data_IF_703231539292
#
_entry.id   IF_703231539292
#
_cell.length_a   1.000
_cell.length_b   1.000
_cell.length_c   1.000
_cell.angle_alpha   90.00
_cell.angle_beta   90.00
_cell.angle_gamma   90.00
#
_symmetry.space_group_name_H-M   'P 1'
#
loop_
_entity.id
_entity.type
_entity.pdbx_description
1 polymer ?
#
# COMPACT_ATOMS: atom_id res chain seq x y z
N UNK A 1 -1.04 12.37 13.64
CA UNK A 1 -0.80 10.99 12.56
C UNK A 1 -0.54 9.64 13.44
N UNK A 2 -1.08 9.66 14.45
CA UNK A 2 -1.20 8.57 15.42
C UNK A 2 -2.76 7.83 15.46
N UNK A 3 -3.25 7.53 14.24
CA UNK A 3 -4.79 6.57 14.50
C UNK A 3 -4.49 5.56 13.32
N UNK A 4 -4.81 4.47 13.85
CA UNK A 4 -4.61 2.64 13.71
C UNK A 4 -5.71 2.58 12.46
N UNK A 5 -6.97 3.36 12.00
CA UNK A 5 -8.08 3.18 11.24
C UNK A 5 -7.73 3.99 9.94
N UNK A 6 -6.55 4.53 10.01
CA UNK A 6 -5.90 5.47 8.39
C UNK A 6 -4.90 5.25 8.18
N UNK A 7 -4.61 5.65 6.79
CA UNK A 7 -3.17 5.49 6.16
C UNK A 7 -2.46 6.17 6.60
N UNK A 8 -1.72 6.36 8.04
CA UNK A 8 -0.44 6.90 7.98
C UNK A 8 0.61 7.06 7.29
N UNK A 9 1.03 5.79 6.91
CA UNK A 9 2.40 6.13 5.94
C UNK A 9 2.70 6.85 4.59
N UNK A 10 1.26 7.24 4.04
CA UNK A 10 1.37 8.12 2.67
C UNK A 10 0.80 9.73 3.22
N UNK A 11 1.00 9.78 4.34
CA UNK A 11 1.05 11.18 4.82
C UNK A 11 2.36 11.57 5.16
N UNK A 12 3.18 10.63 5.44
CA UNK A 12 4.25 10.82 6.19
C UNK A 12 5.29 12.32 5.52
N UNK A 13 5.42 11.89 3.87
CA UNK A 13 6.03 12.94 2.66
C UNK A 13 5.29 14.23 2.64
N UNK A 14 4.27 13.80 2.01
CA UNK A 14 3.14 14.94 1.69
C UNK A 14 3.24 16.33 2.86
N UNK A 15 2.94 15.34 3.79
CA UNK A 15 3.32 16.17 5.40
C UNK A 15 3.92 17.24 5.75
N UNK A 16 5.72 16.30 5.82
CA UNK A 16 6.82 16.52 5.94
C UNK A 16 7.91 17.52 4.70
N UNK A 17 7.46 16.84 3.44
CA UNK A 17 7.43 18.23 2.42
C UNK A 17 6.51 19.57 2.16
N UNK A 18 5.53 19.57 2.73
CA UNK A 18 4.64 20.50 3.06
C UNK A 18 5.50 21.57 4.04
N UNK A 19 5.55 21.00 5.13
CA UNK A 19 6.29 21.53 6.33
C UNK A 19 7.48 22.13 5.79
N UNK A 20 8.28 21.60 5.65
CA UNK A 20 9.71 22.15 5.15
C UNK A 20 9.67 23.49 4.02
N UNK A 21 9.18 23.14 2.81
CA UNK A 21 9.02 23.71 1.83
C UNK A 21 7.85 25.35 1.74
N UNK A 22 6.97 25.23 2.73
CA UNK A 22 5.25 25.82 2.53
C UNK A 22 5.94 26.66 3.97
N UNK A 23 5.39 25.52 5.35
CA UNK A 23 5.56 26.19 6.69
C UNK A 23 6.86 27.11 7.59
N UNK A 24 8.08 26.39 7.50
CA UNK A 24 9.42 26.97 7.30
C UNK A 24 10.19 27.54 6.62
N UNK A 25 9.60 28.11 5.58
CA UNK A 25 10.36 29.23 4.37
C UNK A 25 10.64 30.57 5.66
N UNK A 26 11.74 30.91 5.39
CA UNK A 26 11.92 32.21 5.85
C UNK A 26 11.74 33.26 5.48
N UNK A 27 10.59 34.05 6.58
CA UNK A 27 10.68 35.17 5.64
C UNK A 27 11.11 36.42 6.10
N UNK A 28 10.65 37.68 5.60
CA UNK A 28 12.12 38.75 5.80
C UNK A 28 11.49 39.38 7.01
N UNK A 29 10.21 38.95 7.42
CA UNK A 29 10.21 39.79 8.91
C UNK A 29 10.45 38.97 9.81
N UNK A 30 10.81 37.62 10.01
CA UNK A 30 11.60 36.59 10.92
C UNK A 30 12.31 37.67 11.98
N UNK A 31 12.30 37.53 12.81
CA UNK A 31 13.28 37.44 14.17
C UNK A 31 14.46 36.49 14.10
N UNK A 32 15.75 36.66 13.90
CA UNK A 32 17.15 35.88 13.95
C UNK A 32 16.92 34.32 14.55
N UNK A 33 16.11 34.63 15.72
CA UNK A 33 16.20 33.61 16.48
C UNK A 33 14.84 32.19 15.45
N UNK A 34 13.72 32.75 14.99
CA UNK A 34 13.01 32.39 14.33
C UNK A 34 13.56 31.76 12.86
N UNK A 35 14.35 32.81 12.58
CA UNK A 35 15.09 32.38 11.27
C UNK A 35 15.75 30.97 11.41
N UNK A 36 16.58 31.71 12.48
CA UNK A 36 17.64 30.51 12.54
C UNK A 36 17.01 28.95 12.92
N UNK A 37 15.97 29.11 13.80
CA UNK A 37 15.25 27.77 13.92
C UNK A 37 14.40 27.30 13.19
N UNK A 38 13.95 27.74 12.06
CA UNK A 38 13.17 27.54 10.90
C UNK A 38 14.22 26.46 9.87
N UNK A 39 15.46 26.94 9.96
CA UNK A 39 16.64 26.59 9.10
C UNK A 39 17.03 25.25 9.50
N UNK A 40 17.40 25.23 10.99
CA UNK A 40 17.63 24.16 12.04
C UNK A 40 16.37 22.88 11.78
N UNK A 41 15.46 23.53 11.72
CA UNK A 41 14.26 22.43 11.77
C UNK A 41 14.19 22.07 10.41
N UNK A 42 14.16 23.14 9.29
CA UNK A 42 14.63 22.57 8.03
C UNK A 42 15.74 21.29 7.68
N UNK A 43 16.54 21.67 7.80
CA UNK A 43 17.90 20.33 7.86
C UNK A 43 17.71 19.23 8.67
N UNK A 44 17.30 19.31 9.81
CA UNK A 44 16.80 18.18 10.81
C UNK A 44 15.18 17.10 10.20
N UNK A 45 14.97 18.01 9.74
CA UNK A 45 13.65 17.18 8.95
C UNK A 45 14.56 16.34 7.31
N UNK A 46 14.89 17.16 6.45
CA UNK A 46 15.46 16.81 5.44
C UNK A 46 16.59 15.48 5.68
N UNK A 47 17.53 15.88 6.31
CA UNK A 47 18.17 14.81 6.78
C UNK A 47 17.61 13.21 7.58
N UNK A 48 16.70 13.39 8.12
CA UNK A 48 15.86 12.49 8.60
C UNK A 48 14.91 11.63 7.52
N UNK A 49 14.62 12.52 6.53
CA UNK A 49 13.91 11.84 5.40
C UNK A 49 14.44 11.72 4.25
N UNK A 50 15.97 11.44 4.20
CA UNK A 50 17.20 11.62 3.24
C UNK A 50 16.43 12.40 2.04
N UNK A 51 16.01 13.80 2.24
CA UNK A 51 15.42 14.25 0.59
C UNK A 51 16.23 14.60 -0.71
N UNK A 52 17.27 15.23 0.09
CA UNK A 52 18.89 15.16 -0.58
C UNK A 52 18.96 13.91 -1.28
N UNK A 53 19.10 12.88 -0.48
CA UNK A 53 19.68 11.87 -1.36
C UNK A 53 18.23 10.96 -2.00
N UNK A 54 18.74 10.85 -3.79
CA UNK A 54 17.86 10.78 -4.59
C UNK A 54 17.57 9.13 -4.73
N UNK A 55 18.39 8.13 -4.66
CA UNK A 55 18.48 6.69 -4.98
C UNK A 55 17.66 6.43 -3.43
N UNK A 56 18.15 6.81 -1.98
CA UNK A 56 17.50 6.36 -1.00
C UNK A 56 16.12 6.21 -0.85
N UNK A 57 16.03 8.02 -1.40
CA UNK A 57 14.70 8.28 -0.93
C UNK A 57 13.76 7.73 -1.89
N UNK A 58 13.78 7.16 -3.18
CA UNK A 58 13.26 6.28 -4.37
C UNK A 58 12.78 5.07 -4.23
N UNK A 59 13.84 4.27 -2.71
CA UNK A 59 13.62 3.52 -2.22
C UNK A 59 12.74 2.97 -1.01
N UNK A 60 12.62 4.34 -0.26
CA UNK A 60 11.78 4.59 0.82
C UNK A 60 10.18 4.15 0.69
N UNK A 61 9.86 2.85 1.30
CA UNK A 61 8.55 2.91 1.37
C UNK A 61 7.85 3.42 1.69
N UNK A 62 7.36 4.70 2.49
CA UNK A 62 7.15 5.44 2.59
C UNK A 62 6.47 6.72 1.61
N UNK A 63 7.21 7.27 0.91
CA UNK A 63 7.86 7.77 -0.72
C UNK A 63 6.86 6.77 -1.71
N UNK A 64 7.22 5.53 -1.95
CA UNK A 64 6.24 4.61 -2.33
C UNK A 64 4.54 4.56 -1.86
N UNK A 65 4.03 4.60 -0.98
CA UNK A 65 3.12 4.63 -0.24
C UNK A 65 2.66 5.85 -0.28
N UNK A 66 3.27 7.06 -0.44
CA UNK A 66 2.57 8.77 -0.93
C UNK A 66 2.37 8.69 -2.13
N UNK A 67 3.03 8.10 -3.21
CA UNK A 67 2.80 7.93 -4.45
C UNK A 67 1.57 6.98 -4.90
N UNK A 68 1.49 6.25 -4.53
CA UNK A 68 0.11 5.16 -4.45
C UNK A 68 -0.70 5.37 -3.90
N UNK A 69 -0.69 6.67 -2.94
CA UNK A 69 -1.70 7.65 -2.63
C UNK A 69 -2.78 8.33 -3.17
N UNK A 70 -3.79 7.85 -3.96
CA UNK A 70 -4.49 9.00 -5.13
C UNK A 70 -4.80 10.39 -4.42
N UNK A 71 -4.69 10.44 -2.98
CA UNK A 71 -4.73 11.97 -2.51
C UNK A 71 -3.64 13.00 -2.75
N UNK A 72 -2.48 11.93 -2.87
CA UNK A 72 -1.10 12.67 -3.44
C UNK A 72 -0.08 12.33 -4.22
N UNK A 73 -0.72 11.67 -5.27
CA UNK A 73 0.02 11.12 -6.30
C UNK A 73 0.66 12.19 -7.30
N UNK A 74 0.26 12.94 -6.79
CA UNK A 74 1.52 14.28 -8.00
C UNK A 74 2.66 14.48 -6.77
N UNK A 75 2.76 14.37 -5.54
CA UNK A 75 3.72 14.51 -4.81
C UNK A 75 4.43 16.49 -5.07
N UNK A 76 3.34 16.97 -5.37
CA UNK A 76 3.68 18.24 -6.01
C UNK A 76 4.79 19.40 -5.25
N UNK A 77 5.00 18.65 -4.01
CA UNK A 77 6.41 19.05 -3.20
C UNK A 77 7.33 18.65 -3.69
N UNK A 78 7.81 17.98 -4.63
CA UNK A 78 9.08 17.59 -5.40
C UNK A 78 9.38 17.76 -6.48
N UNK A 79 10.82 17.91 -6.70
CA UNK A 79 10.98 18.43 -8.15
C UNK A 79 10.30 17.18 -9.29
N UNK A 80 10.24 17.81 -10.80
CA UNK A 80 10.09 16.56 -11.42
C UNK A 80 10.57 15.68 -11.86
N UNK A 81 11.90 15.83 -12.11
CA UNK A 81 12.87 14.09 -11.77
C UNK A 81 12.94 13.69 -10.45
N UNK A 82 12.93 14.00 -9.45
CA UNK A 82 12.35 13.15 -8.34
C UNK A 82 10.70 12.20 -8.33
N UNK A 83 10.07 13.15 -8.99
CA UNK A 83 8.51 12.44 -8.89
C UNK A 83 8.68 11.10 -10.41
N UNK A 84 9.46 11.49 -11.74
CA UNK A 84 9.87 11.04 -12.59
C UNK A 84 10.35 9.46 -11.77
N UNK A 85 11.43 9.55 -11.27
CA UNK A 85 12.08 8.43 -10.40
C UNK A 85 11.21 7.46 -10.21
N UNK A 86 10.81 8.16 -8.65
CA UNK A 86 9.89 7.58 -7.77
C UNK A 86 8.79 6.68 -9.19
N UNK A 87 7.76 7.25 -10.05
CA UNK A 87 6.86 6.47 -10.88
C UNK A 87 7.74 5.34 -11.47
N UNK A 88 8.68 5.51 -12.25
CA UNK A 88 9.99 4.39 -12.65
C UNK A 88 10.11 3.36 -11.76
N UNK A 89 10.35 4.17 -10.61
CA UNK A 89 10.59 3.10 -9.57
C UNK A 89 9.02 1.74 -9.30
N UNK A 90 7.88 2.34 -9.22
CA UNK A 90 6.26 1.97 -9.59
C UNK A 90 6.10 0.98 -10.22
N UNK A 91 6.63 1.69 -11.95
CA UNK A 91 6.82 0.51 -12.98
C UNK A 91 7.52 -0.95 -12.73
N UNK A 92 8.56 -0.18 -12.52
CA UNK A 92 9.72 -1.97 -11.80
C UNK A 92 9.18 -2.66 -10.64
N UNK A 93 8.08 -2.13 -9.88
CA UNK A 93 7.59 -3.05 -8.54
C UNK A 93 6.21 -3.55 -9.44
N UNK A 94 5.49 -2.80 -10.46
CA UNK A 94 4.50 -3.58 -11.06
C UNK A 94 4.69 -4.60 -11.84
N UNK A 95 5.63 -4.65 -12.83
CA UNK A 95 6.66 -5.72 -13.16
C UNK A 95 6.68 -7.04 -12.68
N UNK A 96 7.48 -6.94 -11.15
CA UNK A 96 7.99 -7.67 -10.28
C UNK A 96 6.42 -8.19 -9.88
N UNK A 97 5.52 -7.87 -9.78
CA UNK A 97 4.10 -8.37 -9.11
C UNK A 97 4.30 -9.35 -10.03
N UNK A 98 3.48 -9.01 -11.10
CA UNK A 98 3.30 -9.96 -11.94
C UNK A 98 4.22 -11.35 -12.32
N UNK A 99 5.56 -11.05 -12.60
CA UNK A 99 6.19 -12.53 -12.08
C UNK A 99 5.72 -13.10 -11.07
N UNK A 100 6.08 -12.98 -9.87
CA UNK A 100 5.37 -13.47 -8.33
C UNK A 100 4.20 -14.43 -9.01
N UNK A 101 2.43 -13.30 -9.67
CA UNK A 101 1.88 -13.78 -9.38
C UNK A 101 1.66 -15.15 -10.57
N UNK A 102 2.71 -15.25 -12.05
CA UNK A 102 2.93 -16.16 -12.76
C UNK A 102 3.48 -17.38 -12.22
N UNK A 103 4.57 -16.94 -11.25
CA UNK A 103 5.25 -18.32 -10.44
C UNK A 103 4.64 -18.83 -9.06
N UNK A 104 3.02 -17.69 -8.68
CA UNK A 104 2.24 -18.97 -7.84
C UNK A 104 1.27 -19.58 -8.60
N UNK A 105 0.88 -19.18 -9.84
CA UNK A 105 0.02 -20.23 -10.39
C UNK A 105 0.89 -21.66 -11.72
N UNK A 106 1.95 -21.57 -11.17
CA UNK A 106 2.38 -22.87 -11.80
C UNK A 106 2.32 -23.91 -10.32
N UNK A 107 2.91 -23.35 -9.43
CA UNK A 107 3.00 -24.32 -8.05
C UNK A 107 1.78 -24.61 -7.29
N UNK A 108 0.60 -24.88 -7.90
CA UNK A 108 -0.27 -25.35 -7.73
C UNK A 108 -0.87 -26.72 -8.65
N UNK A 109 0.20 -27.71 -8.91
CA UNK A 109 0.04 -29.34 -8.95
C UNK A 109 0.29 -30.28 -7.89
N UNK A 110 -1.04 -30.48 -7.35
CA UNK A 110 -1.21 -31.77 -6.01
C UNK A 110 -0.45 -32.53 -5.54
N UNK A 111 -0.39 -32.78 -4.36
CA UNK A 111 -0.19 -33.56 -3.66
C UNK A 111 -1.09 -34.61 -3.50
N UNK A 112 -0.33 -35.77 -4.30
CA UNK A 112 -1.40 -36.72 -3.94
C UNK A 112 -2.03 -37.51 -2.45
N UNK A 113 -3.26 -37.85 -2.49
CA UNK A 113 -3.39 -38.25 -1.16
C UNK A 113 -2.68 -39.72 -0.57
N UNK A 114 -2.31 -39.96 0.50
CA UNK A 114 -2.30 -41.43 1.26
C UNK A 114 -3.49 -42.39 1.61
N UNK A 115 -3.52 -43.42 1.08
CA UNK A 115 -4.58 -44.55 0.85
C UNK A 115 -4.95 -44.94 2.31
N UNK A 116 -6.30 -45.02 2.36
CA UNK A 116 -7.21 -45.74 2.92
C UNK A 116 -8.37 -46.76 2.49
N UNK A 117 -8.19 -47.65 2.68
CA UNK A 117 -8.97 -48.64 1.92
C UNK A 117 -10.45 -49.01 2.33
N UNK A 118 -11.77 -49.41 1.43
CA UNK A 118 -12.72 -49.91 1.66
C UNK A 118 -13.88 -48.93 1.86
N UNK A 119 -14.98 -49.42 1.26
CA UNK A 119 -16.32 -49.69 1.14
C UNK A 119 -16.75 -49.53 0.09
N UNK A 120 -18.15 -50.42 -0.22
CA UNK A 120 -19.22 -50.17 -1.68
C UNK A 120 -20.60 -49.11 -1.46
N UNK A 121 -20.69 -48.33 -2.85
CA UNK A 121 -22.14 -48.51 -2.97
C UNK A 121 -22.29 -47.66 -4.16
N UNK A 122 -22.71 -47.76 -5.50
CA UNK A 122 -22.99 -46.99 -6.51
C UNK A 122 -24.71 -46.21 -6.23
N UNK A 123 -24.27 -45.11 -6.66
CA UNK A 123 -25.39 -44.52 -7.17
C UNK A 123 -24.65 -42.98 -8.00
N UNK A 124 -25.22 -43.02 -9.42
CA UNK A 124 -24.88 -41.67 -10.80
C UNK A 124 -24.68 -40.01 -9.96
N UNK A 125 -23.59 -40.01 -10.82
CA UNK A 125 -23.41 -38.17 -11.29
C UNK A 125 -24.64 -37.26 -11.63
N UNK A 126 -24.29 -36.50 -12.03
CA UNK A 126 -23.24 -35.42 -12.33
C UNK A 126 -22.27 -34.19 -11.69
N UNK A 127 -21.37 -33.77 -12.17
CA UNK A 127 -20.80 -32.67 -12.23
C UNK A 127 -20.91 -31.17 -11.73
N UNK A 128 -20.07 -30.73 -10.96
CA UNK A 128 -20.28 -29.47 -10.64
C UNK A 128 -19.05 -28.53 -11.41
N UNK A 129 -19.12 -28.92 -13.11
CA UNK A 129 -18.30 -28.00 -13.25
C UNK A 129 -18.50 -26.27 -13.31
N UNK A 130 -17.75 -25.56 -12.61
CA UNK A 130 -17.84 -23.94 -12.99
C UNK A 130 -17.90 -23.48 -14.43
N UNK A 131 -19.27 -23.39 -14.99
CA UNK A 131 -19.10 -23.12 -16.12
C UNK A 131 -18.76 -21.50 -16.07
N UNK A 132 -17.78 -21.40 -16.59
CA UNK A 132 -16.97 -19.85 -17.24
C UNK A 132 -18.16 -19.56 -18.30
N UNK A 133 -19.59 -19.06 -18.47
CA UNK A 133 -20.15 -18.51 -19.67
C UNK A 133 -19.30 -18.18 -20.61
N UNK A 134 -18.58 -18.59 -21.69
CA UNK A 134 -17.73 -17.42 -22.11
C UNK A 134 -19.19 -17.10 -23.06
N UNK A 135 -19.51 -15.52 -23.06
CA UNK A 135 -20.10 -14.76 -23.56
C UNK A 135 -20.22 -15.31 -25.17
N UNK A 136 -21.37 -15.02 -26.05
CA UNK A 136 -21.67 -15.23 -27.34
C UNK A 136 -20.51 -14.33 -28.09
N UNK A 137 -20.17 -12.91 -27.88
CA UNK A 137 -19.83 -11.84 -28.21
C UNK A 137 -18.07 -12.20 -27.23
N UNK A 138 -17.58 -13.21 -26.93
CA UNK A 138 -16.51 -13.43 -27.20
C UNK A 138 -16.11 -14.44 -27.79
N UNK A 139 -16.76 -15.21 -27.81
CA UNK A 139 -16.51 -16.52 -29.12
C UNK A 139 -16.50 -15.75 -30.83
N UNK A 140 -17.30 -14.50 -30.96
CA UNK A 140 -17.76 -13.78 -32.20
C UNK A 140 -16.02 -13.10 -32.60
N UNK A 141 -16.05 -12.37 -31.47
CA UNK A 141 -14.92 -11.53 -31.69
C UNK A 141 -13.49 -12.12 -31.38
N UNK A 142 -13.21 -13.20 -30.64
CA UNK A 142 -12.07 -13.81 -30.88
C UNK A 142 -11.23 -13.48 -29.17
N UNK A 143 -10.65 -14.46 -29.02
CA UNK A 143 -9.99 -14.09 -27.41
C UNK A 143 -8.74 -13.06 -27.70
N UNK A 144 -8.20 -12.35 -28.87
CA UNK A 144 -7.83 -10.89 -29.10
C UNK A 144 -8.80 -9.72 -28.74
N UNK A 145 -9.86 -9.98 -28.73
CA UNK A 145 -10.74 -9.33 -28.10
C UNK A 145 -10.58 -8.77 -26.70
N UNK A 146 -10.73 -9.74 -25.84
CA UNK A 146 -10.97 -10.42 -24.27
C UNK A 146 -9.42 -10.22 -23.95
N UNK A 147 -8.35 -10.40 -24.13
CA UNK A 147 -6.85 -9.90 -23.94
C UNK A 147 -6.54 -8.53 -23.85
N UNK A 148 -7.53 -7.30 -24.59
CA UNK A 148 -7.33 -5.96 -24.14
C UNK A 148 -7.18 -5.52 -23.22
N UNK A 149 -7.62 -6.37 -22.25
CA UNK A 149 -7.79 -6.25 -20.74
C UNK A 149 -6.33 -6.17 -19.84
N UNK A 150 -5.96 -7.09 -20.37
CA UNK A 150 -4.29 -7.42 -20.03
C UNK A 150 -3.52 -6.02 -20.58
N UNK A 151 -3.87 -4.97 -19.76
CA UNK A 151 -2.96 -3.29 -19.41
C UNK A 151 -1.66 -3.83 -18.89
N UNK A 152 -0.69 -3.39 -20.54
CA UNK A 152 0.81 -3.45 -19.55
C UNK A 152 0.99 -2.71 -18.62
N UNK A 153 1.95 -2.64 -17.82
CA UNK A 153 2.05 -1.91 -16.86
C UNK A 153 2.66 -0.98 -16.81
N UNK A 154 3.25 -0.52 -17.46
CA UNK A 154 3.58 0.88 -17.77
C UNK A 154 2.55 1.76 -18.55
N UNK A 155 1.38 1.57 -19.15
CA UNK A 155 0.21 1.56 -19.35
C UNK A 155 -0.47 2.34 -18.11
N UNK A 156 -0.84 0.95 -17.53
CA UNK A 156 -1.35 1.01 -15.90
C UNK A 156 -0.75 2.53 -15.21
N UNK A 157 0.33 2.32 -14.99
CA UNK A 157 1.07 3.48 -14.40
C UNK A 157 0.87 4.64 -14.88
N UNK A 158 1.03 5.41 -16.22
CA UNK A 158 0.84 6.02 -16.65
C UNK A 158 -1.25 6.49 -16.94
N UNK A 159 -1.85 5.36 -16.94
CA UNK A 159 -3.64 5.94 -16.73
C UNK A 159 -3.76 6.48 -15.17
N UNK A 160 -2.76 5.70 -14.27
CA UNK A 160 -3.39 5.93 -12.75
C UNK A 160 -2.91 7.48 -12.72
N UNK A 161 -1.65 8.28 -13.05
CA UNK A 161 -0.89 9.48 -13.11
C UNK A 161 -1.98 10.64 -13.74
N UNK A 162 -2.35 10.37 -15.08
CA UNK A 162 -3.95 11.29 -15.47
C UNK A 162 -4.79 11.03 -14.95
N UNK A 163 -5.10 10.06 -13.82
CA UNK A 163 -6.89 9.91 -13.48
C UNK A 163 -7.16 11.36 -12.44
N UNK A 164 -7.89 11.94 -12.29
CA UNK A 164 -8.55 12.55 -11.26
C UNK A 164 -7.87 12.07 -9.59
N UNK A 165 -7.52 13.19 -8.87
CA UNK A 165 -7.21 13.18 -7.43
C UNK A 165 -8.51 12.75 -6.80
N UNK A 166 -8.31 11.87 -5.62
CA UNK A 166 -9.30 11.77 -4.63
C UNK A 166 -9.04 12.92 -3.88
N UNK A 167 -10.33 12.91 -3.12
CA UNK A 167 -10.60 13.90 -2.15
C UNK A 167 -9.74 13.78 -0.78
N UNK A 168 -9.33 14.54 0.17
CA UNK A 168 -8.12 14.21 1.18
C UNK A 168 -8.89 13.46 2.39
N UNK A 169 -10.29 13.88 2.51
CA UNK A 169 -11.32 13.35 3.46
C UNK A 169 -11.27 11.90 3.12
N UNK A 170 -11.36 11.42 1.84
CA UNK A 170 -11.53 9.71 1.41
C UNK A 170 -10.61 8.82 1.81
N UNK A 171 -11.07 8.00 2.17
CA UNK A 171 -10.09 6.53 2.75
C UNK A 171 -9.49 6.31 1.19
N UNK A 172 -8.10 6.01 0.67
CA UNK A 172 -7.25 5.65 -0.38
C UNK A 172 -7.44 4.08 -0.29
N UNK A 173 -7.87 3.16 0.54
CA UNK A 173 -8.04 2.09 0.72
C UNK A 173 -9.33 1.43 -0.19
N UNK A 174 -10.27 2.23 0.15
CA UNK A 174 -11.49 1.65 0.04
C UNK A 174 -11.61 2.75 -1.81
N UNK A 175 -11.21 3.68 -2.42
CA UNK A 175 -11.14 3.84 -3.79
C UNK A 175 -9.88 2.90 -4.17
N UNK A 176 -8.84 2.17 -4.18
CA UNK A 176 -8.02 0.90 -4.57
C UNK A 176 -8.68 -0.65 -4.74
N UNK A 177 -9.82 -0.63 -3.37
CA UNK A 177 -10.80 -1.55 -3.78
C UNK A 177 -11.67 -1.06 -5.07
N UNK A 178 -12.19 -0.11 -5.10
CA UNK A 178 -13.41 0.09 -6.24
C UNK A 178 -12.43 -0.28 -7.50
N UNK A 179 -11.35 0.43 -7.44
CA UNK A 179 -10.54 1.01 -8.60
C UNK A 179 -9.71 -0.97 -9.00
N UNK A 180 -9.79 -1.60 -8.54
CA UNK A 180 -8.95 -2.79 -8.48
C UNK A 180 -8.99 -3.66 -9.88
N UNK A 181 -10.33 -4.09 -10.45
CA UNK A 181 -10.56 -4.22 -11.82
C UNK A 181 -9.64 -3.11 -13.02
N UNK A 182 -9.60 -1.74 -12.93
CA UNK A 182 -8.88 -1.15 -13.64
C UNK A 182 -7.13 -0.81 -13.59
N UNK A 183 -6.98 -1.26 -12.24
CA UNK A 183 -5.37 -0.74 -11.85
C UNK A 183 -4.84 -2.04 -10.89
N UNK A 184 -4.76 -3.31 -12.08
CA UNK A 184 -5.01 -4.71 -10.53
C UNK A 184 -3.33 -4.83 -9.81
N UNK A 185 -2.48 -4.24 -10.24
CA UNK A 185 -0.99 -4.09 -10.11
C UNK A 185 -1.27 -3.25 -9.19
N UNK A 186 -1.43 -2.20 -9.35
CA UNK A 186 -0.94 -0.75 -8.60
C UNK A 186 -2.22 -0.91 -7.31
N UNK A 187 -3.36 -1.88 -7.74
CA UNK A 187 -3.84 -2.04 -6.15
C UNK A 187 -2.93 -2.90 -5.38
N UNK A 188 -2.60 -3.88 -5.94
CA UNK A 188 -2.02 -5.12 -5.15
C UNK A 188 -0.91 -4.70 -4.01
N UNK A 189 -0.08 -3.63 -5.40
CA UNK A 189 1.17 -2.65 -4.72
C UNK A 189 0.70 -1.85 -3.43
N UNK A 190 -0.54 -1.17 -3.74
CA UNK A 190 -1.18 0.02 -2.83
C UNK A 190 -1.85 -0.96 -1.44
N UNK A 191 -1.97 -2.17 -1.70
CA UNK A 191 -2.62 -2.97 -0.31
C UNK A 191 -1.32 -3.41 0.33
N UNK A 192 -0.47 -3.63 0.06
CA UNK A 192 1.11 -3.94 0.10
C UNK A 192 1.40 -2.63 1.26
N UNK A 193 1.44 -1.40 0.43
CA UNK A 193 2.61 -0.34 0.68
C UNK A 193 1.69 0.79 1.68
N UNK A 194 0.43 0.55 1.87
CA UNK A 194 -0.05 1.66 2.47
C UNK A 194 -1.10 0.66 4.04
N UNK A 195 -0.41 -0.54 3.87
CA UNK A 195 -0.97 -1.10 5.00
C UNK A 195 0.18 -0.75 6.18
N UNK A 196 1.37 0.02 5.77
CA UNK A 196 2.30 0.11 6.97
C UNK A 196 2.05 0.82 8.20
N UNK A 197 2.20 1.22 9.32
CA UNK A 197 1.62 1.71 9.99
C UNK A 197 2.52 3.19 10.18
N UNK A 198 2.65 4.03 9.96
CA UNK A 198 3.61 5.50 9.94
C UNK A 198 3.86 5.76 11.22
N UNK A 199 3.81 4.74 11.85
CA UNK A 199 4.42 5.54 13.55
C UNK A 199 4.64 3.66 14.63
N UNK A 200 5.90 3.98 15.19
CA UNK A 200 6.11 2.61 15.86
C UNK A 200 5.08 2.65 17.07
N UNK A 201 4.26 3.60 17.51
CA UNK A 201 3.78 3.95 18.68
C UNK A 201 2.12 3.35 18.52
N UNK A 202 1.74 2.18 18.08
CA UNK A 202 0.39 1.24 17.83
C UNK A 202 0.47 1.09 20.23
N UNK A 203 1.67 0.36 20.10
CA UNK A 203 1.29 -0.47 21.34
C UNK A 203 1.18 0.72 22.49
N UNK A 204 1.83 1.36 22.42
CA UNK A 204 1.28 2.72 24.36
C UNK A 204 0.32 2.76 24.48
N UNK A 205 -0.65 2.49 23.31
CA UNK A 205 -2.33 2.71 23.61
C UNK A 205 -3.19 1.80 23.49
N UNK A 206 -2.29 0.44 23.38
CA UNK A 206 -3.15 -0.80 23.05
C UNK A 206 -2.83 -1.49 24.91
N UNK A 207 -1.89 -1.35 25.36
CA UNK A 207 -1.66 -1.57 26.92
C UNK A 207 -3.08 -0.93 27.74
N UNK A 208 -3.84 -2.08 28.09
CA UNK A 208 -5.18 -1.37 28.76
C UNK A 208 -4.67 -0.87 30.40
N UNK A 209 -5.55 0.18 30.51
CA UNK A 209 -5.27 1.19 31.61
C UNK A 209 -5.28 -0.35 32.96
N UNK A 210 -5.66 -0.89 32.67
CA UNK A 210 -5.77 -2.20 34.08
C UNK A 210 -4.27 -2.90 33.86
N UNK A 211 -3.55 -3.31 32.86
CA UNK A 211 -1.82 -3.63 33.02
C UNK A 211 -1.11 -2.40 33.77
N UNK A 212 -1.57 -1.12 33.39
CA UNK A 212 -0.58 -0.21 34.17
C UNK A 212 -0.84 -0.02 35.65
N UNK A 213 -1.82 -0.78 36.03
CA UNK A 213 -2.09 -1.08 37.63
C UNK A 213 -2.04 -2.51 38.01
N UNK A 214 -1.65 -3.37 37.54
CA UNK A 214 -1.77 -4.98 37.65
C UNK A 214 0.05 -5.13 37.91
N UNK A 215 0.26 -5.26 38.71
CA UNK A 215 1.88 -5.10 39.40
C UNK A 215 2.45 -6.49 39.08
N UNK A 216 2.15 -7.68 38.62
CA UNK A 216 2.15 -9.19 38.79
C UNK A 216 1.84 -9.98 37.27
N UNK A 217 1.77 -9.21 35.81
CA UNK A 217 1.35 -9.86 34.93
C UNK A 217 2.96 -11.15 34.57
N UNK A 218 2.78 -11.86 34.01
CA UNK A 218 3.67 -12.58 33.25
C UNK A 218 3.40 -11.90 31.80
N UNK A 219 4.98 -11.92 30.89
CA UNK A 219 4.69 -11.58 29.47
C UNK A 219 3.62 -12.23 28.61
N UNK A 220 3.39 -13.18 28.57
CA UNK A 220 2.34 -14.20 28.36
C UNK A 220 0.96 -13.94 28.24
N UNK A 221 0.81 -13.60 29.48
CA UNK A 221 -0.92 -12.89 29.84
C UNK A 221 -0.78 -11.91 29.52
N UNK A 222 0.13 -10.47 29.54
CA UNK A 222 -0.27 -9.14 28.62
C UNK A 222 -0.34 -9.72 26.94
N UNK A 223 0.67 -10.77 26.74
CA UNK A 223 0.49 -10.58 25.23
C UNK A 223 -1.13 -11.58 24.54
N UNK A 224 -1.76 -12.41 25.32
CA UNK A 224 -2.72 -12.77 25.38
C UNK A 224 -4.04 -11.90 25.29
N UNK A 225 -4.05 -10.74 26.57
CA UNK A 225 -4.81 -9.80 26.74
C UNK A 225 -4.75 -9.13 25.61
N UNK A 226 -3.43 -8.70 25.39
CA UNK A 226 -3.33 -7.45 24.06
C UNK A 226 -4.48 -8.27 23.03
N UNK A 227 -3.87 -9.37 22.72
CA UNK A 227 -4.65 -10.28 21.62
C UNK A 227 -5.79 -10.39 21.47
N UNK A 228 -6.70 -10.57 22.94
CA UNK A 228 -8.06 -10.90 22.74
C UNK A 228 -8.95 -9.42 22.59
N UNK A 229 -8.52 -8.43 23.52
CA UNK A 229 -9.36 -7.15 22.91
C UNK A 229 -8.83 -6.91 21.65
N UNK A 230 -8.25 -7.24 20.95
CA UNK A 230 -7.84 -6.79 19.20
C UNK A 230 -8.42 -7.23 18.53
N UNK A 231 -9.06 -8.86 18.66
CA UNK A 231 -9.31 -9.91 18.08
C UNK A 231 -11.02 -9.90 18.48
N UNK A 232 -12.01 -8.57 18.83
CA UNK A 232 -13.37 -8.62 19.36
C UNK A 232 -14.12 -9.39 17.58
#
# INVERSE_FOLDING_TARGET
MSSEKTVLISDVYPITLSIINKHMATAANDRPRVAKSKVTLQQSLSERLEVDYIERLVAMPALIASALDSRHKHLLSLSREKRKLVLGKIKELCADVEHAAIEKNVGEEQEPGAAGDDDDTVTASPSSEASCKESAMSLLLGDDYSAANATDPQLEVETYEKDSRLSLESNPLDWWRAKQTRFPRLASLSEHYLCFPGTSVPSERILPRSLSTATRLTPEHVDMLVFLNKNK
#
